data_IF_295130215737
#
_entry.id   IF_295130215737
#
_cell.length_a   1.000
_cell.length_b   1.000
_cell.length_c   1.000
_cell.angle_alpha   90.00
_cell.angle_beta   90.00
_cell.angle_gamma   90.00
#
_symmetry.space_group_name_H-M   'P 1'
#
loop_
_entity.id
_entity.type
_entity.pdbx_description
1 polymer ?
#
# COMPACT_ATOMS: atom_id res chain seq x y z
N UNK A 1 6.52 -15.03 -3.81
CA UNK A 1 6.17 -14.62 -4.77
C UNK A 1 5.67 -12.88 -4.19
N UNK A 2 6.57 -11.75 -3.99
CA UNK A 2 5.26 -10.75 -3.07
C UNK A 2 4.27 -10.48 -4.11
N UNK A 3 3.33 -9.87 -3.46
CA UNK A 3 2.15 -10.27 -3.72
C UNK A 3 1.58 -8.77 -3.14
N UNK A 4 0.06 -8.59 -3.48
CA UNK A 4 -0.62 -7.41 -2.73
C UNK A 4 -2.14 -7.59 -2.02
N UNK A 5 -2.92 -7.40 -1.12
CA UNK A 5 -3.82 -7.77 -0.81
C UNK A 5 -4.80 -6.45 -0.58
N UNK A 6 -5.72 -6.20 -0.70
CA UNK A 6 -6.50 -5.06 -0.66
C UNK A 6 -8.14 -5.36 -0.12
N UNK A 7 -8.11 -5.12 0.96
CA UNK A 7 -9.39 -4.94 1.78
C UNK A 7 -10.11 -3.46 1.33
N UNK A 8 -11.45 -3.83 1.19
CA UNK A 8 -12.41 -2.96 0.92
C UNK A 8 -13.47 -3.17 1.29
N UNK A 9 -14.29 -2.76 2.96
CA UNK A 9 -15.43 -3.68 3.37
C UNK A 9 -16.62 -3.24 2.43
N UNK A 10 -17.36 -4.07 1.96
CA UNK A 10 -18.31 -4.46 1.14
C UNK A 10 -18.03 -4.36 -0.31
N UNK A 11 -17.00 -4.25 -0.73
CA UNK A 11 -16.67 -4.51 -2.17
C UNK A 11 -16.72 -6.30 -2.48
N UNK A 12 -17.15 -6.75 -3.60
CA UNK A 12 -17.12 -7.31 -4.76
C UNK A 12 -15.55 -7.94 -4.99
N UNK A 13 -15.72 -9.11 -5.20
CA UNK A 13 -14.20 -9.37 -5.98
C UNK A 13 -14.37 -9.04 -6.88
N UNK A 14 -14.44 -8.74 -7.42
CA UNK A 14 -14.45 -7.81 -9.29
C UNK A 14 -13.69 -6.31 -9.09
N UNK A 15 -14.17 -5.61 -8.05
CA UNK A 15 -14.13 -4.27 -7.18
C UNK A 15 -12.52 -4.26 -6.41
N UNK A 16 -12.39 -5.19 -5.93
CA UNK A 16 -11.00 -5.53 -5.14
C UNK A 16 -10.00 -5.72 -6.22
N UNK A 17 -10.58 -6.20 -7.55
CA UNK A 17 -9.72 -6.96 -7.88
C UNK A 17 -8.96 -5.77 -9.03
N UNK A 18 -9.74 -5.20 -9.63
CA UNK A 18 -9.63 -4.06 -10.22
C UNK A 18 -8.91 -2.42 -9.27
N UNK A 19 -9.15 -2.46 -7.81
CA UNK A 19 -8.40 -1.59 -7.14
C UNK A 19 -7.16 -2.33 -7.04
N UNK A 20 -6.85 -3.48 -6.94
CA UNK A 20 -5.57 -4.12 -7.08
C UNK A 20 -4.96 -4.32 -8.35
N UNK A 21 -5.61 -3.94 -8.90
CA UNK A 21 -4.78 -4.35 -10.89
C UNK A 21 -4.12 -2.27 -10.94
N UNK A 22 -5.41 -1.49 -10.30
CA UNK A 22 -5.07 -0.29 -10.40
C UNK A 22 -3.67 0.27 -9.65
N UNK A 23 -3.56 -0.13 -8.40
CA UNK A 23 -2.37 -0.21 -7.52
C UNK A 23 -1.06 -0.69 -7.76
N UNK A 24 -1.05 -2.35 -8.60
CA UNK A 24 -0.20 -2.39 -9.00
C UNK A 24 0.53 -2.02 -10.55
N UNK A 25 -0.22 -1.18 -11.12
CA UNK A 25 0.30 -0.20 -12.54
C UNK A 25 0.68 0.66 -11.76
N UNK A 26 0.12 1.26 -10.74
CA UNK A 26 0.90 2.79 -10.68
C UNK A 26 1.92 2.40 -9.78
N UNK A 27 2.48 1.52 -8.88
CA UNK A 27 3.91 1.07 -8.84
C UNK A 27 4.24 0.84 -9.78
N UNK A 28 4.23 0.05 -10.83
CA UNK A 28 5.05 -0.51 -11.93
C UNK A 28 5.70 0.95 -12.95
N UNK A 29 4.68 2.20 -13.00
CA UNK A 29 4.74 3.09 -13.62
C UNK A 29 6.25 4.10 -12.81
N UNK A 30 5.44 3.59 -11.29
CA UNK A 30 7.10 4.28 -10.69
C UNK A 30 8.15 3.63 -10.53
N UNK A 31 8.31 2.08 -10.59
CA UNK A 31 9.30 1.28 -10.74
C UNK A 31 9.53 1.22 -9.27
N UNK A 32 8.18 0.51 -8.43
CA UNK A 32 8.44 0.15 -7.30
C UNK A 32 7.58 -1.03 -7.26
N UNK A 33 9.03 -1.72 -6.44
CA UNK A 33 8.21 -3.20 -6.24
C UNK A 33 7.29 -3.57 -5.00
N UNK A 34 6.53 -4.52 -4.77
CA UNK A 34 5.81 -4.64 -3.54
C UNK A 34 7.21 -4.81 -2.35
N UNK A 35 8.36 -5.62 -2.58
CA UNK A 35 9.43 -6.07 -1.88
C UNK A 35 10.38 -4.80 -1.00
N UNK A 36 9.96 -3.63 -2.53
CA UNK A 36 10.23 -2.06 -2.11
C UNK A 36 9.64 -1.47 -0.69
N UNK A 37 8.28 -2.04 -1.06
CA UNK A 37 7.25 -1.62 0.01
C UNK A 37 7.20 -1.92 0.97
N UNK A 38 7.46 -3.14 1.25
CA UNK A 38 7.61 -4.07 2.69
C UNK A 38 9.30 -3.61 3.60
N UNK A 39 10.07 -3.58 2.44
CA UNK A 39 11.58 -2.91 3.26
C UNK A 39 10.99 -1.83 3.95
N UNK A 40 10.76 -0.44 3.05
CA UNK A 40 10.52 0.72 3.09
C UNK A 40 9.40 0.74 4.59
N UNK A 41 8.74 0.15 4.52
CA UNK A 41 7.49 -0.06 5.74
C UNK A 41 7.90 -0.49 6.73
N UNK A 42 8.91 -1.65 6.84
CA UNK A 42 9.32 -2.33 8.33
C UNK A 42 10.50 -0.69 8.37
N UNK A 43 11.13 -0.31 7.81
CA UNK A 43 12.28 0.81 8.04
C UNK A 43 11.23 1.96 9.06
N UNK A 44 10.25 2.00 8.38
CA UNK A 44 9.28 2.93 9.06
C UNK A 44 8.71 2.42 10.36
N UNK A 45 8.22 1.45 10.51
CA UNK A 45 7.97 0.43 11.55
C UNK A 45 8.51 0.29 12.95
N UNK A 46 10.26 0.33 12.48
CA UNK A 46 11.24 0.27 13.61
C UNK A 46 12.00 1.45 14.01
N UNK A 47 11.49 2.37 13.07
CA UNK A 47 11.71 3.79 13.42
C UNK A 47 10.71 4.83 14.78
N UNK A 48 9.23 4.16 14.35
CA UNK A 48 8.34 4.42 15.50
C UNK A 48 8.37 3.81 16.47
N UNK A 49 8.71 2.42 16.65
CA UNK A 49 8.88 1.49 17.30
C UNK A 49 9.97 1.78 18.17
N UNK A 50 11.29 2.67 17.51
CA UNK A 50 12.94 2.90 18.13
C UNK A 50 12.28 4.25 18.96
N UNK A 51 11.40 4.77 18.41
CA UNK A 51 10.88 6.72 19.26
C UNK A 51 11.64 7.65 18.48
N UNK A 52 11.57 7.62 17.19
CA UNK A 52 12.02 8.20 16.38
C UNK A 52 13.35 8.99 16.34
N UNK A 53 14.27 7.70 16.70
CA UNK A 53 15.84 8.62 17.24
C UNK A 53 16.11 8.88 15.84
N UNK A 54 17.02 10.01 15.83
CA UNK A 54 17.00 10.71 14.34
C UNK A 54 18.33 10.19 13.69
N UNK A 55 19.25 9.37 14.17
CA UNK A 55 19.97 8.55 13.11
C UNK A 55 19.62 7.16 13.10
N UNK A 56 18.34 6.79 13.25
CA UNK A 56 17.48 6.37 12.71
C UNK A 56 16.46 6.23 11.61
N UNK A 57 16.35 7.69 11.38
CA UNK A 57 15.71 7.76 10.27
C UNK A 57 15.73 7.29 9.04
N UNK A 58 14.23 6.85 8.40
CA UNK A 58 14.26 6.05 7.42
C UNK A 58 14.98 6.81 5.56
N UNK A 59 15.78 6.26 5.43
CA UNK A 59 16.29 6.92 4.13
C UNK A 59 15.18 7.67 2.86
N UNK A 60 15.91 8.70 2.66
CA UNK A 60 14.87 9.24 1.56
C UNK A 60 14.09 8.46 0.42
N UNK A 61 14.76 7.71 0.33
CA UNK A 61 14.15 6.79 -0.79
C UNK A 61 12.99 5.70 0.02
N UNK A 62 13.32 5.44 1.09
CA UNK A 62 12.31 4.75 1.85
C UNK A 62 11.36 5.67 1.72
N UNK A 63 11.08 6.78 2.59
CA UNK A 63 10.64 7.70 3.11
C UNK A 63 9.69 8.22 1.36
N UNK A 64 10.33 8.29 0.25
CA UNK A 64 9.80 8.01 -1.16
C UNK A 64 9.21 7.16 -2.21
N UNK A 65 9.46 5.93 -1.28
CA UNK A 65 8.55 4.44 -1.71
C UNK A 65 7.53 4.49 -0.51
N UNK A 66 7.35 4.79 0.74
CA UNK A 66 6.51 4.86 1.23
C UNK A 66 5.40 6.05 1.42
N UNK A 67 5.51 6.76 0.72
CA UNK A 67 4.87 7.93 -0.25
C UNK A 67 4.21 7.67 -1.04
N UNK A 68 4.80 6.30 -1.65
CA UNK A 68 4.11 6.24 -3.29
C UNK A 68 3.20 4.93 -2.71
N UNK A 69 3.50 3.99 -1.30
CA UNK A 69 2.70 3.28 -1.03
C UNK A 69 1.18 3.85 -0.62
N UNK A 70 1.38 4.94 0.06
CA UNK A 70 0.09 5.79 0.53
C UNK A 70 -0.97 6.22 -0.56
N UNK A 71 -0.15 6.15 -1.79
CA UNK A 71 -0.80 7.00 -3.26
C UNK A 71 -1.18 5.91 -3.45
N UNK A 72 -0.60 4.83 -3.71
CA UNK A 72 -0.95 3.37 -4.21
C UNK A 72 -2.36 2.65 -3.76
N UNK A 73 -2.29 2.50 -2.11
CA UNK A 73 -3.55 2.50 -1.86
C UNK A 73 -4.62 3.34 -2.13
N UNK A 74 -4.69 4.58 -1.92
CA UNK A 74 -5.55 5.85 -2.75
C UNK A 74 -6.36 5.39 -3.94
N UNK A 75 -5.26 5.08 -4.78
CA UNK A 75 -6.15 4.70 -6.12
C UNK A 75 -6.22 3.32 -5.85
N UNK A 76 -6.33 2.32 -4.98
CA UNK A 76 -6.64 1.19 -5.46
C UNK A 76 -8.36 0.96 -4.32
N UNK A 77 -8.42 1.78 -3.73
CA UNK A 77 -9.36 2.50 -3.15
C UNK A 77 -10.81 2.59 -3.57
N UNK A 78 -10.06 3.92 -4.25
CA UNK A 78 -10.93 5.43 -5.05
C UNK A 78 -11.74 3.97 -6.64
N UNK A 79 -10.67 2.95 -6.99
CA UNK A 79 -10.92 2.41 -7.85
C UNK A 79 -11.80 1.48 -7.52
N UNK A 80 -11.65 0.70 -6.28
CA UNK A 80 -12.37 -0.54 -6.02
C UNK A 80 -14.00 0.23 -5.52
N UNK A 81 -14.09 1.56 -4.84
CA UNK A 81 -15.12 2.13 -4.81
C UNK A 81 -15.58 3.33 -5.77
N UNK A 82 -15.37 2.89 -7.06
CA UNK A 82 -15.93 3.89 -8.29
C UNK A 82 -17.07 3.29 -8.70
N UNK A 83 -18.24 4.25 -8.39
CA UNK A 83 -19.61 4.54 -8.74
C UNK A 83 -20.32 4.37 -7.21
N UNK A 84 -19.53 3.96 -6.49
CA UNK A 84 -20.60 4.08 -4.75
C UNK A 84 -21.51 5.20 -4.90
N UNK A 85 -22.29 5.60 -4.20
CA UNK A 85 -22.98 6.39 -3.80
C UNK A 85 -22.33 7.01 -2.67
N UNK A 86 -21.60 6.34 -2.05
CA UNK A 86 -20.96 6.82 -0.51
C UNK A 86 -19.88 6.62 -0.31
N UNK A 87 -19.20 7.38 0.35
CA UNK A 87 -17.34 7.67 0.29
C UNK A 87 -16.73 6.22 0.63
N UNK A 88 -15.84 5.70 0.47
CA UNK A 88 -14.93 5.00 0.86
C UNK A 88 -14.95 4.02 2.44
N UNK A 89 -15.67 3.34 3.07
CA UNK A 89 -15.64 2.68 4.41
C UNK A 89 -14.60 2.93 5.27
N UNK A 90 -14.48 2.94 6.08
CA UNK A 90 -13.59 2.87 7.47
C UNK A 90 -12.84 1.41 6.94
N UNK A 91 -11.25 1.69 7.34
CA UNK A 91 -10.64 0.28 7.15
C UNK A 91 -10.53 -0.44 5.80
N UNK A 92 -10.16 0.56 4.93
CA UNK A 92 -9.73 0.32 3.31
C UNK A 92 -8.45 -0.02 3.51
N UNK A 93 -7.56 -0.82 3.38
CA UNK A 93 -5.91 -0.81 3.06
C UNK A 93 -5.42 -2.24 2.33
N UNK A 94 -4.41 -1.36 1.71
CA UNK A 94 -3.94 -2.04 0.89
C UNK A 94 -2.29 -2.78 1.49
N UNK A 95 -2.27 -3.91 1.65
CA UNK A 95 -1.02 -4.74 2.13
C UNK A 95 -0.29 -5.28 1.51
N UNK A 96 1.16 -5.07 1.67
CA UNK A 96 2.24 -5.58 0.92
C UNK A 96 2.25 -7.32 1.95
N UNK A 97 2.12 -8.27 0.45
CA UNK A 97 2.16 -9.24 1.11
C UNK A 97 3.40 -10.22 0.66
N UNK A 98 3.98 -11.33 1.52
CA UNK A 98 5.49 -12.05 1.22
C UNK A 98 4.08 -13.27 2.06
N UNK A 99 4.64 -13.83 0.57
CA UNK A 99 4.14 -15.75 0.45
C UNK A 99 5.17 -16.29 1.18
N UNK A 100 5.75 -15.57 2.19
CA UNK A 100 7.01 -16.70 2.81
C UNK A 100 6.68 -16.94 4.26
N UNK A 101 5.21 -17.96 4.30
CA UNK A 101 4.83 -18.74 5.12
C UNK A 101 4.44 -20.26 4.68
#
# INVERSE_FOLDING_TARGET
MSGMVLVVPGATDEELQAGLEAAKLFLEIHGVTPMDVAAAEYAHECWDDGGFEEDEEPSADAQRVSRLWGQAQTVAVDTACAGWRKLPPHGCQLYPFDSAS
#
